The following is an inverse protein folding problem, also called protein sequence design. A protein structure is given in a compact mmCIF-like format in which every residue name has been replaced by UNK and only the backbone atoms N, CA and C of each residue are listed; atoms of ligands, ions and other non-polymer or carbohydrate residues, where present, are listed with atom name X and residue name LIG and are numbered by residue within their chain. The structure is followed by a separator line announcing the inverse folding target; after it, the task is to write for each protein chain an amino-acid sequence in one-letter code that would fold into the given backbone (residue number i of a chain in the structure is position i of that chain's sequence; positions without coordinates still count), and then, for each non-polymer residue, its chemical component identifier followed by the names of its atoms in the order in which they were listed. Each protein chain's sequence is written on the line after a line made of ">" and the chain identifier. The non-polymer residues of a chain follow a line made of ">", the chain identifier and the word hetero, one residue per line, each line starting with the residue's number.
data_IF_360295523290
#
_entry.id   IF_360295523290
#
_cell.length_a   1.000
_cell.length_b   1.000
_cell.length_c   1.000
_cell.angle_alpha   90.00
_cell.angle_beta   90.00
_cell.angle_gamma   90.00
#
_symmetry.space_group_name_H-M   'P 1'
#
loop_
_entity.id
_entity.type
_entity.pdbx_description
1 polymer ?
#
# COMPACT_ATOMS: atom_id res chain seq x y z
N UNK A 1 0.27 35.00 -36.65
CA UNK A 1 -0.10 33.88 -35.26
C UNK A 1 -0.40 32.73 -36.03
N UNK A 2 0.58 31.69 -36.29
CA UNK A 2 -0.01 30.24 -36.74
C UNK A 2 -0.42 29.68 -35.84
N UNK A 3 -1.89 28.58 -36.01
CA UNK A 3 -2.72 28.15 -34.82
C UNK A 3 -1.84 27.29 -34.25
N UNK A 4 -2.02 26.90 -32.94
CA UNK A 4 -1.23 26.02 -32.43
C UNK A 4 -2.00 24.72 -32.84
N UNK A 5 -0.77 23.78 -33.02
CA UNK A 5 -1.17 22.13 -33.45
C UNK A 5 -0.78 22.05 -32.30
N UNK A 6 -2.06 21.44 -31.13
CA UNK A 6 -2.26 20.35 -30.46
C UNK A 6 -1.85 18.80 -31.32
N UNK A 7 -0.89 18.77 -31.59
CA UNK A 7 -0.53 17.06 -31.46
C UNK A 7 -0.66 15.88 -30.74
N UNK A 8 -1.41 15.54 -31.61
CA UNK A 8 -1.98 13.82 -30.43
C UNK A 8 -0.53 13.27 -30.92
N UNK A 9 -0.62 12.99 -29.67
CA UNK A 9 0.81 11.74 -30.11
C UNK A 9 0.88 10.76 -31.08
N UNK A 10 1.72 10.58 -31.48
CA UNK A 10 1.70 9.37 -32.63
C UNK A 10 1.95 8.53 -31.73
N UNK A 11 1.54 7.47 -32.32
CA UNK A 11 1.70 5.79 -31.74
C UNK A 11 3.37 5.39 -31.36
N UNK A 12 4.36 6.29 -31.85
CA UNK A 12 5.79 5.62 -31.47
C UNK A 12 5.47 6.54 -29.78
N UNK A 13 5.48 7.60 -29.73
CA UNK A 13 5.73 8.71 -28.65
C UNK A 13 4.62 7.96 -27.71
N UNK A 14 3.23 7.62 -28.16
CA UNK A 14 2.68 6.62 -26.91
C UNK A 14 2.98 5.48 -26.07
N UNK A 15 4.01 4.70 -27.25
CA UNK A 15 4.36 3.57 -27.07
C UNK A 15 5.73 4.04 -26.05
N UNK A 16 6.45 4.88 -26.46
CA UNK A 16 7.29 5.47 -25.39
C UNK A 16 6.93 5.72 -24.13
N UNK A 17 6.02 6.66 -23.93
CA UNK A 17 5.64 6.98 -22.95
C UNK A 17 5.10 5.57 -21.97
N UNK A 18 4.40 4.87 -22.59
CA UNK A 18 3.49 3.49 -22.01
C UNK A 18 4.82 2.51 -21.56
N UNK A 19 6.05 2.91 -22.45
CA UNK A 19 7.15 1.45 -21.96
C UNK A 19 7.95 2.59 -20.87
N UNK A 20 8.17 3.51 -20.71
CA UNK A 20 8.93 4.47 -19.58
C UNK A 20 7.70 4.41 -18.42
N UNK A 21 6.64 4.65 -18.38
CA UNK A 21 5.26 4.26 -17.40
C UNK A 21 5.56 2.99 -16.84
N UNK A 22 5.70 1.61 -17.31
CA UNK A 22 5.75 0.21 -17.00
C UNK A 22 7.17 0.00 -16.75
N UNK A 23 8.27 1.05 -17.01
CA UNK A 23 9.08 0.35 -15.75
C UNK A 23 9.08 1.37 -14.95
N UNK A 24 8.86 2.47 -14.72
CA UNK A 24 8.71 3.28 -13.16
C UNK A 24 7.44 2.51 -12.39
N UNK A 25 6.81 1.83 -12.91
CA UNK A 25 5.29 1.68 -12.16
C UNK A 25 5.55 0.43 -11.30
N UNK A 26 6.62 -0.75 -11.40
CA UNK A 26 6.97 -1.66 -10.55
C UNK A 26 7.88 -1.28 -9.39
N UNK A 27 9.41 0.04 -9.76
CA UNK A 27 9.27 0.63 -8.84
C UNK A 27 9.05 1.25 -8.03
N UNK A 28 8.10 1.95 -8.55
CA UNK A 28 7.31 2.60 -7.50
C UNK A 28 6.80 1.84 -6.66
N UNK A 29 6.08 0.74 -6.99
CA UNK A 29 5.57 -0.33 -5.94
C UNK A 29 6.10 -1.11 -4.98
N UNK A 30 7.81 -1.28 -5.55
CA UNK A 30 8.64 -1.67 -4.52
C UNK A 30 8.80 -0.80 -3.46
N UNK A 31 8.92 0.43 -4.01
CA UNK A 31 9.93 1.10 -2.90
C UNK A 31 8.80 1.51 -2.04
N UNK A 32 7.76 1.62 -2.35
CA UNK A 32 6.15 2.04 -1.16
C UNK A 32 5.95 0.49 -0.49
N UNK A 33 6.22 -0.92 -1.16
CA UNK A 33 6.31 -2.38 -0.51
C UNK A 33 7.59 -2.07 0.45
N UNK A 34 8.45 -1.85 0.03
CA UNK A 34 9.74 -1.52 1.10
C UNK A 34 10.22 -0.38 2.11
N UNK A 35 9.10 0.50 1.77
CA UNK A 35 8.86 1.90 2.87
C UNK A 35 7.56 1.22 4.01
N UNK A 36 6.98 0.47 3.94
CA UNK A 36 5.78 0.08 4.84
C UNK A 36 6.09 -1.17 5.39
N UNK A 37 6.80 -2.35 4.87
CA UNK A 37 7.17 -3.60 5.10
C UNK A 37 8.93 -3.81 4.91
N UNK A 38 9.66 -2.80 4.90
CA UNK A 38 10.63 -2.96 4.78
C UNK A 38 11.70 -3.04 6.56
N UNK A 39 12.90 -3.68 6.17
CA UNK A 39 13.21 -4.25 7.99
C UNK A 39 12.87 -3.45 8.78
N UNK A 40 13.68 -2.06 8.29
CA UNK A 40 14.05 -0.88 9.12
C UNK A 40 11.84 -0.61 9.76
N UNK A 41 10.98 -0.37 8.83
CA UNK A 41 9.69 0.36 9.00
C UNK A 41 8.90 -1.17 9.27
N UNK A 42 9.18 -2.27 9.48
CA UNK A 42 8.81 -3.53 10.27
C UNK A 42 9.10 -3.61 11.33
N UNK A 43 10.44 -3.39 11.75
CA UNK A 43 10.50 -3.45 13.28
C UNK A 43 10.27 -2.36 14.05
N UNK A 44 10.07 -1.25 13.54
CA UNK A 44 9.32 0.09 14.14
C UNK A 44 7.88 -0.07 14.07
N UNK A 45 7.29 -0.58 13.54
CA UNK A 45 5.76 -1.22 13.15
C UNK A 45 5.99 -2.33 14.59
N UNK A 46 6.28 -3.26 14.68
CA UNK A 46 6.16 -3.71 15.62
C UNK A 46 6.90 -3.44 16.81
N UNK A 47 7.76 -3.00 17.07
CA UNK A 47 7.32 -1.86 18.49
C UNK A 47 6.24 -1.25 18.50
N UNK A 48 5.88 -0.33 17.84
CA UNK A 48 4.54 0.63 18.10
C UNK A 48 3.12 -0.41 18.13
N UNK A 49 3.00 -1.50 17.68
CA UNK A 49 2.41 -2.33 18.41
C UNK A 49 2.70 -3.42 19.63
N UNK A 50 3.47 -3.42 19.77
CA UNK A 50 3.92 -3.94 21.55
C UNK A 50 3.85 -3.40 22.26
N UNK A 51 4.49 -1.91 22.44
CA UNK A 51 3.98 -0.30 22.99
C UNK A 51 2.14 -0.36 23.10
N UNK A 52 1.81 -0.41 22.11
CA UNK A 52 0.60 -0.45 21.87
C UNK A 52 -0.22 -1.09 22.99
N UNK A 53 -0.19 -2.70 22.88
CA UNK A 53 -0.91 -3.66 23.45
C UNK A 53 -0.64 -3.58 25.48
N UNK A 54 0.88 -3.19 25.58
CA UNK A 54 1.63 -3.02 26.46
C UNK A 54 0.70 -1.94 27.26
N UNK A 55 0.45 -0.37 26.41
CA UNK A 55 -0.15 0.23 27.14
C UNK A 55 -1.50 0.41 27.21
N UNK A 56 -2.48 -0.85 26.88
CA UNK A 56 -3.68 -1.13 26.83
C UNK A 56 -4.07 -1.62 28.25
N UNK A 57 -2.99 -2.98 28.63
CA UNK A 57 -2.71 -3.72 29.62
C UNK A 57 -2.36 -2.10 31.12
N UNK A 58 -1.67 -2.00 30.88
CA UNK A 58 -1.20 -1.06 31.69
C UNK A 58 -2.50 -0.03 32.40
N UNK A 59 -3.24 0.23 31.12
CA UNK A 59 -4.59 0.58 31.66
C UNK A 59 -5.23 0.15 32.42
N UNK A 60 -5.06 -1.19 32.30
CA UNK A 60 -6.36 -1.76 33.44
C UNK A 60 -7.04 -3.08 32.24
N UNK A 61 -6.86 -2.85 31.14
CA UNK A 61 -7.50 -4.47 30.09
C UNK A 61 -6.78 -5.54 30.65
N UNK A 62 -7.99 -7.04 30.61
CA UNK A 62 -7.44 -8.17 30.36
C UNK A 62 -6.48 -7.91 29.46
N UNK A 63 -5.93 -9.25 29.31
CA UNK A 63 -5.14 -10.09 28.14
C UNK A 63 -5.96 -9.95 27.23
N UNK A 64 -7.17 -10.59 26.87
CA UNK A 64 -7.55 -10.81 25.84
C UNK A 64 -8.08 -9.77 25.31
N UNK A 65 -8.71 -8.49 26.04
CA UNK A 65 -9.29 -7.26 25.65
C UNK A 65 -7.70 -6.54 24.92
N UNK A 66 -6.98 -6.27 25.84
CA UNK A 66 -5.62 -5.75 24.58
C UNK A 66 -5.41 -6.28 23.32
N UNK A 67 -5.24 -7.28 23.69
CA UNK A 67 -5.21 -8.68 22.09
C UNK A 67 -5.76 -8.47 21.17
N UNK A 68 -6.99 -8.40 21.24
CA UNK A 68 -8.51 -7.88 20.26
C UNK A 68 -8.16 -6.22 19.77
N UNK A 69 -7.85 -5.43 20.66
CA UNK A 69 -7.97 -4.05 20.59
C UNK A 69 -6.55 -3.87 19.55
N UNK A 70 -5.36 -4.67 19.70
CA UNK A 70 -3.90 -4.62 18.93
C UNK A 70 -4.51 -5.41 17.58
N UNK A 71 -4.87 -6.34 17.50
CA UNK A 71 -5.82 -7.47 16.21
C UNK A 71 -6.21 -6.17 15.36
N UNK A 72 -7.23 -5.58 15.84
CA UNK A 72 -8.13 -4.48 15.05
C UNK A 72 -7.41 -3.34 14.49
N UNK A 73 -6.42 -3.08 15.11
CA UNK A 73 -5.56 -1.63 15.10
C UNK A 73 -4.74 -2.51 13.68
N UNK A 74 -3.55 -3.31 14.57
CA UNK A 74 -2.92 -4.13 13.29
C UNK A 74 -3.91 -4.22 11.64
N UNK A 75 -4.78 -4.54 11.81
CA UNK A 75 -5.75 -4.93 10.62
C UNK A 75 -6.15 -3.64 9.53
N UNK A 76 -6.57 -2.53 10.64
CA UNK A 76 -6.71 -1.29 10.25
C UNK A 76 -5.71 -0.80 9.37
N UNK A 77 -4.71 -1.06 9.43
CA UNK A 77 -3.32 -0.49 8.73
C UNK A 77 -2.80 -1.31 7.66
N UNK A 78 -3.13 -2.42 7.58
CA UNK A 78 -2.97 -3.47 6.29
C UNK A 78 -3.34 -2.83 5.07
N UNK A 79 -3.35 -1.68 5.02
CA UNK A 79 -3.90 -0.72 3.72
C UNK A 79 -3.42 -1.73 2.57
N UNK A 80 -2.22 -2.22 2.23
CA UNK A 80 -1.68 -3.00 0.99
C UNK A 80 -2.87 -3.91 0.88
N UNK A 81 -3.34 -4.95 1.65
CA UNK A 81 -4.16 -5.84 1.71
C UNK A 81 -5.57 -5.48 1.79
N UNK A 82 -5.80 -4.30 1.80
CA UNK A 82 -7.26 -3.60 1.31
C UNK A 82 -7.09 -3.43 -0.32
N UNK A 83 -6.17 -2.46 -0.36
CA UNK A 83 -5.80 -2.52 -2.03
C UNK A 83 -5.94 -3.92 -3.20
N UNK A 84 -4.66 -4.73 -2.66
CA UNK A 84 -4.90 -5.83 -3.16
C UNK A 84 -6.51 -6.51 -3.08
N UNK A 85 -7.16 -6.60 -2.13
CA UNK A 85 -8.01 -7.47 -2.07
C UNK A 85 -9.59 -6.65 -3.02
N UNK A 86 -9.23 -4.84 -3.61
CA UNK A 86 -9.99 -4.53 -4.04
C UNK A 86 -9.66 -4.90 -5.34
N UNK A 87 -8.85 -4.76 -5.54
CA UNK A 87 -8.03 -4.76 -7.14
C UNK A 87 -8.13 -6.22 -7.59
N UNK A 88 -7.77 -7.38 -6.80
CA UNK A 88 -8.04 -8.65 -6.76
C UNK A 88 -9.79 -9.21 -6.54
N UNK A 89 -10.69 -8.51 -6.31
CA UNK A 89 -11.73 -8.63 -6.69
C UNK A 89 -12.39 -8.72 -8.11
N UNK A 90 -12.14 -7.73 -8.75
CA UNK A 90 -12.54 -7.26 -9.99
C UNK A 90 -12.03 -8.34 -11.11
N UNK A 91 -11.28 -9.69 -10.96
CA UNK A 91 -10.60 -10.43 -11.84
C UNK A 91 -11.67 -11.88 -11.43
N UNK A 92 -12.24 -12.27 -10.63
CA UNK A 92 -13.23 -12.96 -10.38
C UNK A 92 -14.46 -13.45 -10.53
N UNK A 93 -15.02 -13.28 -11.92
CA UNK A 93 -16.15 -12.42 -12.34
C UNK A 93 -16.66 -13.18 -13.88
N UNK A 94 -15.79 -13.19 -14.62
CA UNK A 94 -15.54 -14.05 -16.30
C UNK A 94 -14.83 -15.20 -16.49
N UNK A 95 -15.48 -16.24 -15.91
CA UNK A 95 -15.64 -17.67 -16.48
C UNK A 95 -16.69 -18.51 -16.65
#
# INVERSE_FOLDING_TARGET
>A
MSKEEHGMMNADEVKELLEAFSEKIPTLLNSLTDAIYGKDASAKFGAAVADFYKTLKESGMTDEQAFRLTEQYMSSLNIGGMIANAVGKGHKGED
#
